data_IF_064896546784
#
_entry.id   IF_064896546784
#
_cell.length_a   1.000
_cell.length_b   1.000
_cell.length_c   1.000
_cell.angle_alpha   90.00
_cell.angle_beta   90.00
_cell.angle_gamma   90.00
#
_symmetry.space_group_name_H-M   'P 1'
#
loop_
_entity.id
_entity.type
_entity.pdbx_description
1 polymer ?
#
# COMPACT_ATOMS: atom_id res chain seq x y z
N UNK A 1 -4.16 37.32 -54.39
CA UNK A 1 -5.75 37.46 -54.50
C UNK A 1 -6.01 35.92 -55.09
N UNK A 2 -6.21 35.26 -53.99
CA UNK A 2 -7.08 34.06 -54.50
C UNK A 2 -7.37 33.33 -52.59
N UNK A 3 -8.09 33.60 -51.81
CA UNK A 3 -9.63 32.82 -52.24
C UNK A 3 -9.26 32.10 -50.56
N UNK A 4 -9.99 32.66 -49.14
CA UNK A 4 -10.51 31.49 -48.08
C UNK A 4 -11.32 30.36 -48.62
N UNK A 5 -11.05 29.57 -47.27
CA UNK A 5 -11.79 29.06 -46.21
C UNK A 5 -11.36 28.40 -45.38
N UNK A 6 -11.94 28.49 -44.19
CA UNK A 6 -11.87 27.62 -42.86
C UNK A 6 -12.74 26.08 -43.09
N UNK A 7 -12.70 25.88 -41.65
CA UNK A 7 -13.41 24.25 -41.94
C UNK A 7 -12.56 22.86 -41.75
N UNK A 8 -12.39 22.14 -40.58
CA UNK A 8 -13.04 21.48 -39.82
C UNK A 8 -11.82 21.07 -38.31
N UNK A 9 -13.12 21.45 -37.34
CA UNK A 9 -13.27 20.42 -36.57
C UNK A 9 -13.41 19.13 -36.20
N UNK A 10 -12.12 18.22 -36.12
CA UNK A 10 -12.90 16.86 -36.12
C UNK A 10 -12.36 16.39 -34.62
N UNK A 11 -13.85 17.19 -33.63
CA UNK A 11 -13.70 16.42 -32.19
C UNK A 11 -14.11 15.45 -32.26
N UNK A 12 -12.80 14.00 -32.34
CA UNK A 12 -13.17 12.74 -31.63
C UNK A 12 -14.52 12.48 -30.50
N UNK A 13 -15.37 12.56 -31.20
CA UNK A 13 -16.53 12.56 -29.98
C UNK A 13 -15.78 10.66 -29.82
N UNK A 14 -14.93 10.63 -28.84
CA UNK A 14 -14.96 9.45 -27.61
C UNK A 14 -16.81 9.27 -27.17
N UNK A 15 -17.36 8.64 -28.46
CA UNK A 15 -19.31 7.71 -28.05
C UNK A 15 -18.18 6.63 -27.56
N UNK A 16 -17.91 6.85 -26.15
CA UNK A 16 -17.96 4.74 -25.12
C UNK A 16 -19.33 5.31 -24.20
N UNK A 17 -20.59 4.94 -25.61
CA UNK A 17 -21.86 4.72 -24.32
C UNK A 17 -21.67 3.30 -24.65
N UNK A 18 -21.53 2.79 -23.45
CA UNK A 18 -22.21 1.20 -22.33
C UNK A 18 -22.25 0.98 -21.52
N UNK A 19 -22.77 1.54 -20.45
CA UNK A 19 -23.48 1.64 -19.03
C UNK A 19 -22.73 -0.05 -18.67
N UNK A 20 -21.45 -0.78 -18.15
CA UNK A 20 -21.13 -1.90 -17.62
C UNK A 20 -20.97 -1.17 -16.59
N UNK A 21 -21.64 -1.11 -15.21
CA UNK A 21 -21.35 -0.76 -13.67
C UNK A 21 -20.34 -1.67 -13.59
N UNK A 22 -19.02 -0.96 -13.44
CA UNK A 22 -17.81 -1.91 -13.24
C UNK A 22 -16.99 -0.31 -13.34
N UNK A 23 -16.01 0.00 -12.28
CA UNK A 23 -14.45 0.38 -12.57
C UNK A 23 -13.51 0.34 -13.75
N UNK A 24 -13.70 1.52 -14.41
CA UNK A 24 -12.51 1.37 -15.46
C UNK A 24 -11.28 1.04 -14.72
N UNK A 25 -10.45 0.04 -15.79
CA UNK A 25 -9.12 -0.25 -15.10
C UNK A 25 -8.02 1.21 -14.72
N UNK A 26 -7.98 1.99 -15.13
CA UNK A 26 -7.84 3.55 -14.76
C UNK A 26 -7.99 3.77 -13.47
N UNK A 27 -8.97 3.18 -13.32
CA UNK A 27 -9.51 3.46 -11.81
C UNK A 27 -9.86 2.90 -10.57
N UNK A 28 -9.45 1.70 -11.06
CA UNK A 28 -8.50 0.69 -10.44
C UNK A 28 -7.41 0.90 -9.94
N UNK A 29 -6.31 1.08 -10.63
CA UNK A 29 -5.25 1.67 -10.54
C UNK A 29 -4.84 2.88 -9.65
N UNK A 30 -5.67 3.77 -9.96
CA UNK A 30 -5.73 5.29 -9.02
C UNK A 30 -5.87 4.93 -7.49
N UNK A 31 -7.15 3.61 -7.52
CA UNK A 31 -7.52 3.17 -6.03
C UNK A 31 -6.48 2.15 -5.54
N UNK A 32 -5.55 0.98 -6.04
CA UNK A 32 -4.78 0.80 -5.45
C UNK A 32 -3.49 1.74 -5.30
N UNK A 33 -2.98 2.52 -6.00
CA UNK A 33 -1.99 3.83 -5.68
C UNK A 33 -2.67 4.38 -4.45
N UNK A 34 -4.17 4.74 -4.15
CA UNK A 34 -4.61 5.35 -3.00
C UNK A 34 -4.12 4.56 -1.59
N UNK A 35 -4.72 3.18 -1.75
CA UNK A 35 -4.65 2.23 -0.71
C UNK A 35 -2.96 2.14 -0.65
N UNK A 36 -2.46 1.80 -1.58
CA UNK A 36 -0.63 1.68 -1.23
C UNK A 36 -0.50 3.17 -0.13
N UNK A 37 -0.47 4.19 -0.75
CA UNK A 37 -0.05 5.59 0.36
C UNK A 37 -0.59 5.56 1.75
N UNK A 38 -1.85 5.04 2.03
CA UNK A 38 -2.09 5.01 2.86
C UNK A 38 -1.75 3.83 3.89
N UNK A 39 -1.51 2.59 3.14
CA UNK A 39 -0.44 1.90 3.79
C UNK A 39 0.87 2.56 4.23
N UNK A 40 1.62 3.24 3.25
CA UNK A 40 2.84 3.74 3.60
C UNK A 40 2.85 4.36 4.89
N UNK A 41 1.27 5.56 5.25
CA UNK A 41 1.04 6.61 5.97
C UNK A 41 0.83 5.52 7.26
N UNK A 42 0.43 4.42 7.13
CA UNK A 42 0.27 3.90 8.65
C UNK A 42 1.55 3.10 8.80
N UNK A 43 2.32 2.78 8.36
CA UNK A 43 3.67 2.22 8.39
C UNK A 43 4.64 3.17 8.91
N UNK A 44 4.21 4.55 8.14
CA UNK A 44 5.15 5.85 8.92
C UNK A 44 5.26 6.24 10.64
N UNK A 45 3.34 5.84 10.17
CA UNK A 45 2.93 6.27 11.95
C UNK A 45 3.33 4.77 12.91
N UNK A 46 3.71 3.96 12.34
CA UNK A 46 3.85 2.80 13.24
C UNK A 46 5.02 2.44 13.32
N UNK A 47 5.86 3.21 12.46
CA UNK A 47 7.61 3.37 12.77
C UNK A 47 7.71 4.29 13.42
N UNK A 48 7.22 5.01 14.23
CA UNK A 48 7.60 6.30 14.57
C UNK A 48 7.38 5.83 16.58
N UNK A 49 6.03 5.07 16.60
CA UNK A 49 5.84 4.30 18.14
C UNK A 49 6.86 2.98 18.26
N UNK A 50 7.35 2.75 17.04
CA UNK A 50 8.55 1.54 17.24
C UNK A 50 10.04 2.20 17.97
N UNK A 51 10.06 2.55 18.99
CA UNK A 51 10.91 3.42 19.62
C UNK A 51 11.17 3.10 20.97
N UNK A 52 12.28 3.72 21.84
CA UNK A 52 12.62 3.19 22.94
C UNK A 52 11.38 3.67 24.04
N UNK A 53 10.54 4.24 23.95
CA UNK A 53 9.60 5.01 25.12
C UNK A 53 8.04 3.95 24.87
N UNK A 54 7.92 3.36 23.64
CA UNK A 54 7.12 2.54 23.78
C UNK A 54 7.23 1.12 24.45
N UNK A 55 6.10 0.30 24.55
CA UNK A 55 6.28 -0.97 24.93
C UNK A 55 5.72 -1.74 23.84
N UNK A 56 5.85 -3.22 24.32
CA UNK A 56 5.73 -3.96 23.51
C UNK A 56 4.13 -4.22 23.39
N UNK A 57 3.36 -4.49 24.24
CA UNK A 57 1.86 -4.32 24.07
C UNK A 57 1.11 -3.30 23.23
N UNK A 58 1.90 -2.09 23.08
CA UNK A 58 1.28 -0.89 21.94
C UNK A 58 2.46 -1.30 20.19
N UNK A 59 2.95 -1.98 20.27
CA UNK A 59 3.30 -2.35 19.51
C UNK A 59 2.41 -3.53 18.97
N UNK A 60 2.26 -4.31 19.06
CA UNK A 60 1.04 -5.62 19.34
C UNK A 60 -0.01 -5.43 18.91
N UNK A 61 -0.63 -3.91 19.75
CA UNK A 61 -1.97 -3.36 19.50
C UNK A 61 -1.18 -2.42 17.97
N UNK A 62 -0.25 -1.94 17.80
CA UNK A 62 -0.10 -0.89 16.33
C UNK A 62 -0.02 -2.23 15.23
N UNK A 63 0.43 -3.36 15.10
CA UNK A 63 -0.12 -4.90 14.34
C UNK A 63 -1.19 -4.21 13.89
N UNK A 64 -2.59 -4.25 14.56
CA UNK A 64 -3.61 -4.54 14.05
C UNK A 64 -4.06 -3.35 13.20
N UNK A 65 -3.47 -2.15 12.96
CA UNK A 65 -3.87 -0.84 12.24
C UNK A 65 -2.82 -1.32 10.90
N UNK A 66 -1.73 -2.19 11.16
CA UNK A 66 -0.80 -2.21 9.56
C UNK A 66 -1.42 -3.47 8.88
N UNK A 67 -2.37 -4.80 9.49
CA UNK A 67 -2.93 -4.96 8.97
C UNK A 67 -4.10 -4.85 8.31
N UNK A 68 -4.89 -4.04 9.20
CA UNK A 68 -6.37 -3.79 8.58
C UNK A 68 -5.52 -2.70 7.14
N UNK A 69 -4.57 -2.09 7.19
CA UNK A 69 -4.11 -1.33 6.01
C UNK A 69 -3.46 -2.00 4.67
N UNK A 70 -3.29 -3.34 5.36
CA UNK A 70 -2.97 -4.28 4.15
C UNK A 70 -4.11 -4.78 3.54
N UNK A 71 -4.67 -5.42 4.36
CA UNK A 71 -6.08 -6.17 3.77
C UNK A 71 -6.65 -5.33 2.68
N UNK A 72 -6.88 -3.82 3.26
CA UNK A 72 -7.56 -3.48 2.12
C UNK A 72 -6.93 -2.32 0.92
N UNK A 73 -5.37 -2.49 1.16
CA UNK A 73 -4.85 -2.61 -0.26
C UNK A 73 -4.48 -3.62 -1.08
N UNK A 74 -4.52 -4.77 -0.17
CA UNK A 74 -5.06 -6.22 -0.97
C UNK A 74 -5.99 -6.22 -1.99
N UNK A 75 -7.40 -6.07 -1.39
CA UNK A 75 -8.22 -5.84 -1.91
C UNK A 75 -9.06 -4.61 -2.96
N UNK A 76 -7.68 -3.51 -3.04
CA UNK A 76 -7.79 -2.91 -4.17
C UNK A 76 -6.84 -3.12 -5.39
N UNK A 77 -5.50 -4.06 -4.75
CA UNK A 77 -4.59 -4.52 -5.75
C UNK A 77 -5.39 -5.89 -6.19
N UNK A 78 -5.95 -7.04 -5.74
CA UNK A 78 -6.17 -8.29 -6.67
C UNK A 78 -7.32 -7.81 -7.47
N UNK A 79 -7.90 -6.21 -7.65
CA UNK A 79 -9.04 -5.86 -8.78
C UNK A 79 -7.95 -5.58 -9.82
N UNK A 80 -6.20 -4.93 -9.61
CA UNK A 80 -5.56 -4.67 -10.49
C UNK A 80 -4.59 -5.46 -11.30
N UNK A 81 -3.64 -6.05 -10.42
CA UNK A 81 -2.32 -7.32 -10.53
C UNK A 81 -2.19 -7.78 -8.92
N UNK A 82 -2.89 -8.86 -8.96
CA UNK A 82 -2.61 -9.82 -7.70
C UNK A 82 -1.31 -10.57 -7.52
N UNK A 83 -0.50 -10.23 -8.78
CA UNK A 83 1.19 -10.97 -8.52
C UNK A 83 2.12 -9.67 -7.68
N UNK A 84 1.41 -8.60 -7.60
CA UNK A 84 2.43 -8.09 -7.44
C UNK A 84 2.38 -7.64 -5.80
N UNK A 85 1.19 -8.45 -5.00
CA UNK A 85 0.96 -8.21 -3.14
C UNK A 85 1.87 -9.56 -2.50
N UNK A 86 2.08 -10.48 -2.63
CA UNK A 86 2.76 -11.61 -2.64
C UNK A 86 4.04 -11.04 -1.41
N UNK A 87 4.62 -10.31 -1.76
CA UNK A 87 6.15 -9.58 -1.24
C UNK A 87 5.56 -8.88 -0.02
N UNK A 88 4.74 -8.43 -0.13
CA UNK A 88 3.88 -7.56 1.36
C UNK A 88 3.29 -8.40 1.77
N UNK A 89 2.20 -9.75 1.71
CA UNK A 89 2.14 -10.54 2.86
C UNK A 89 3.08 -11.33 3.29
N UNK A 90 4.18 -11.81 2.48
CA UNK A 90 5.23 -12.33 2.98
C UNK A 90 5.87 -11.60 4.18
N UNK A 91 5.94 -10.09 4.06
CA UNK A 91 7.26 -9.59 4.86
C UNK A 91 5.94 -8.92 5.85
N UNK A 92 4.73 -9.15 5.31
CA UNK A 92 3.82 -8.71 6.86
C UNK A 92 3.87 -10.21 7.91
N UNK A 93 3.33 -11.50 7.40
CA UNK A 93 3.88 -12.50 8.15
C UNK A 93 4.88 -12.59 9.02
N UNK A 94 6.09 -12.36 8.71
CA UNK A 94 7.60 -12.06 8.51
C UNK A 94 6.83 -10.94 10.43
N UNK A 95 6.99 -9.94 10.13
CA UNK A 95 6.66 -8.76 10.64
C UNK A 95 5.80 -8.91 11.85
N UNK A 96 4.73 -9.74 11.52
CA UNK A 96 3.39 -9.93 12.70
C UNK A 96 4.38 -11.17 13.80
N UNK A 97 4.58 -12.38 12.87
CA UNK A 97 5.43 -13.30 13.73
C UNK A 97 6.33 -12.71 14.44
N UNK A 98 7.13 -11.56 14.29
CA UNK A 98 8.47 -11.57 15.01
C UNK A 98 7.60 -10.84 15.99
N UNK A 99 6.43 -9.55 15.85
CA UNK A 99 5.65 -8.91 16.91
C UNK A 99 5.24 -9.90 18.50
N UNK A 100 4.99 -11.32 17.59
CA UNK A 100 3.94 -11.96 19.07
C UNK A 100 5.46 -12.57 19.25
N UNK A 101 6.54 -13.37 18.89
CA UNK A 101 7.62 -13.76 19.44
C UNK A 101 8.27 -13.25 20.35
N UNK A 102 8.18 -11.89 20.10
CA UNK A 102 8.79 -10.76 21.77
C UNK A 102 8.77 -11.72 22.72
N UNK A 103 9.99 -11.63 23.40
CA UNK A 103 10.00 -12.68 24.77
C UNK A 103 9.61 -11.12 25.61
N UNK A 104 8.54 -12.05 26.41
CA UNK A 104 7.66 -10.71 27.85
C UNK A 104 8.86 -10.09 28.45
N UNK A 105 10.12 -11.11 28.67
CA UNK A 105 11.06 -10.78 29.39
C UNK A 105 11.94 -9.34 28.83
N UNK A 106 11.65 -9.40 27.64
CA UNK A 106 12.86 -8.49 27.08
C UNK A 106 12.62 -6.82 27.26
N UNK A 107 13.23 -6.33 27.46
CA UNK A 107 13.32 -4.63 27.62
C UNK A 107 12.82 -4.39 26.47
N UNK A 108 11.99 -3.10 26.02
CA UNK A 108 12.24 -1.98 24.99
C UNK A 108 13.03 -1.93 24.15
N UNK A 109 14.17 -1.81 24.37
CA UNK A 109 15.40 -1.56 23.44
C UNK A 109 15.66 -2.92 22.54
N UNK A 110 15.24 -3.88 23.67
CA UNK A 110 16.09 -5.53 23.20
C UNK A 110 14.92 -5.83 22.10
N UNK A 111 13.59 -5.73 22.37
CA UNK A 111 12.57 -6.14 21.68
C UNK A 111 12.31 -4.73 20.43
N UNK A 112 12.52 -3.53 20.58
CA UNK A 112 12.95 -2.86 19.21
C UNK A 112 13.77 -3.42 18.20
N UNK A 113 14.87 -3.77 18.86
CA UNK A 113 16.06 -4.49 17.88
C UNK A 113 15.38 -5.37 17.34
N UNK A 114 14.64 -6.22 17.76
CA UNK A 114 14.67 -7.29 17.29
C UNK A 114 13.66 -7.09 15.72
N UNK A 115 12.62 -6.24 16.36
CA UNK A 115 11.73 -5.77 15.08
C UNK A 115 11.67 -4.85 13.89
N UNK A 116 12.89 -3.81 14.25
CA UNK A 116 13.64 -3.05 13.39
C UNK A 116 13.77 -3.42 12.11
N UNK A 117 14.35 -4.89 11.58
CA UNK A 117 15.00 -5.21 10.28
C UNK A 117 13.44 -6.23 10.20
N UNK A 118 12.80 -6.20 10.37
CA UNK A 118 11.20 -6.92 10.10
C UNK A 118 10.66 -6.00 9.09
N UNK A 119 10.58 -5.06 10.18
CA UNK A 119 9.23 -3.96 10.05
C UNK A 119 10.35 -2.91 8.56
N UNK A 120 11.52 -2.49 8.68
CA UNK A 120 12.04 -2.02 7.33
C UNK A 120 11.49 -2.98 6.15
N UNK A 121 11.97 -4.53 6.48
CA UNK A 121 11.71 -5.44 5.01
C UNK A 121 10.27 -5.33 4.79
N UNK A 122 9.22 -4.90 5.57
CA UNK A 122 7.85 -4.70 5.11
C UNK A 122 7.45 -2.95 4.03
N UNK A 123 8.21 -2.06 4.97
CA UNK A 123 8.46 -1.00 4.09
C UNK A 123 8.86 -0.96 2.89
N UNK A 124 10.22 -1.94 2.76
CA UNK A 124 10.40 -1.98 1.59
C UNK A 124 9.81 -3.22 0.10
N UNK A 125 8.69 -3.50 0.72
CA UNK A 125 7.89 -4.89 0.03
C UNK A 125 7.05 -4.11 -0.43
N UNK A 126 6.25 -2.84 0.42
CA UNK A 126 5.56 -2.23 -0.34
C UNK A 126 5.92 -1.07 -1.49
N UNK A 127 7.38 -0.30 -0.91
CA UNK A 127 7.85 0.38 -1.83
C UNK A 127 7.73 -0.20 -3.59
N UNK A 128 8.33 -1.56 -3.15
CA UNK A 128 8.11 -2.82 -4.43
C UNK A 128 7.20 -2.74 -5.28
N UNK A 129 6.00 -2.77 -4.38
CA UNK A 129 4.30 -3.36 -4.54
C UNK A 129 4.31 -2.24 -5.34
N UNK A 130 3.94 -0.27 -4.78
CA UNK A 130 4.16 0.55 -5.64
C UNK A 130 4.99 0.84 -6.59
N UNK A 131 5.95 0.67 -6.86
CA UNK A 131 7.21 0.29 -8.23
C UNK A 131 6.24 -0.24 -9.25
N UNK A 132 5.49 -0.66 -8.67
CA UNK A 132 4.54 -2.02 -10.08
C UNK A 132 2.92 -1.22 -10.35
N UNK A 133 2.71 0.00 -9.40
CA UNK A 133 1.75 0.16 -10.13
C UNK A 133 1.67 1.74 -10.52
N UNK A 134 2.86 1.92 -10.92
CA UNK A 134 3.40 3.47 -11.16
C UNK A 134 3.12 4.50 -9.98
N UNK A 135 3.13 4.11 -8.65
CA UNK A 135 3.34 4.76 -7.77
C UNK A 135 4.32 5.17 -7.66
#
# INVERSE_FOLDING_TARGET
>A
MKKTLATVLTASALTLGLSACGQSQEEKEAAACEAIDELRTTLADVGSTLNAQSTVDEWRDARFEVRKAIEKAEDRIEEADEASWDEVDDAWDRFEDAVENVDGSSTPEEARASLVDDFAQLQAARDRAASGFSC
#
